data_IF_974121054859
#
_entry.id   IF_974121054859
#
_cell.length_a   1.000
_cell.length_b   1.000
_cell.length_c   1.000
_cell.angle_alpha   90.00
_cell.angle_beta   90.00
_cell.angle_gamma   90.00
#
_symmetry.space_group_name_H-M   'P 1'
#
loop_
_entity.id
_entity.type
_entity.pdbx_description
1 polymer ?
#
# COMPACT_ATOMS: atom_id res chain seq x y z
N UNK A 1 -2.76 -30.52 1.69
CA UNK A 1 -2.28 -29.67 0.92
C UNK A 1 -1.71 -28.72 1.27
N UNK A 2 -0.79 -28.63 0.44
CA UNK A 2 1.06 -28.02 0.86
C UNK A 2 -0.09 -26.32 0.28
N UNK A 3 0.53 -25.67 1.07
CA UNK A 3 -0.08 -23.47 1.10
C UNK A 3 0.75 -23.62 -0.42
N UNK A 4 1.71 -23.90 -1.00
CA UNK A 4 2.68 -23.57 -2.15
C UNK A 4 1.77 -24.21 -3.46
N UNK A 5 1.63 -25.71 -3.37
CA UNK A 5 0.67 -26.16 -4.13
C UNK A 5 -0.65 -25.30 -4.28
N UNK A 6 -1.41 -24.99 -3.41
CA UNK A 6 -2.61 -24.13 -3.89
C UNK A 6 -2.27 -22.40 -4.03
N UNK A 7 -1.02 -22.09 -4.20
CA UNK A 7 -0.89 -20.65 -4.83
C UNK A 7 0.19 -20.82 -6.36
N UNK A 8 0.70 -22.26 -6.09
CA UNK A 8 0.90 -22.42 -7.52
C UNK A 8 -0.30 -23.00 -8.51
N UNK A 9 -1.12 -23.93 -8.28
CA UNK A 9 -2.56 -24.42 -8.89
C UNK A 9 -3.28 -22.62 -9.10
N UNK A 10 -3.46 -21.65 -8.03
CA UNK A 10 -4.13 -20.50 -8.29
C UNK A 10 -3.47 -19.86 -9.32
N UNK A 11 -1.99 -19.74 -9.31
CA UNK A 11 -1.36 -18.64 -10.34
C UNK A 11 -1.41 -19.51 -11.55
N UNK A 12 -1.74 -20.74 -11.88
CA UNK A 12 -1.80 -21.58 -13.43
C UNK A 12 -3.32 -20.84 -13.88
N UNK A 13 -4.32 -20.61 -12.68
CA UNK A 13 -5.82 -19.54 -13.20
C UNK A 13 -5.80 -18.67 -13.06
N UNK A 14 -5.31 -17.74 -14.07
CA UNK A 14 -4.92 -16.46 -14.08
C UNK A 14 -6.54 -15.35 -13.42
N UNK A 15 -7.70 -15.57 -13.32
CA UNK A 15 -8.43 -14.90 -12.71
C UNK A 15 -8.49 -14.92 -11.54
N UNK A 16 -8.24 -16.33 -11.41
CA UNK A 16 -8.60 -16.25 -9.43
C UNK A 16 -6.86 -15.73 -9.21
N UNK A 17 -5.73 -15.97 -9.36
CA UNK A 17 -4.61 -15.18 -8.90
C UNK A 17 -5.14 -13.95 -9.00
N UNK A 18 -5.57 -13.35 -10.15
CA UNK A 18 -5.96 -11.99 -10.13
C UNK A 18 -6.63 -11.45 -8.47
N UNK A 19 -7.35 -12.42 -8.13
CA UNK A 19 -8.33 -11.91 -7.22
C UNK A 19 -8.16 -12.03 -6.09
N UNK A 20 -7.30 -13.07 -5.87
CA UNK A 20 -6.61 -13.46 -5.07
C UNK A 20 -5.44 -11.86 -4.13
N UNK A 21 -5.07 -11.72 -5.51
CA UNK A 21 -3.53 -10.75 -5.75
C UNK A 21 -4.25 -9.15 -5.12
N UNK A 22 -5.70 -9.49 -5.54
CA UNK A 22 -6.76 -7.75 -5.27
C UNK A 22 -7.15 -8.18 -3.84
N UNK A 23 -7.47 -9.74 -3.25
CA UNK A 23 -8.11 -9.49 -1.82
C UNK A 23 -6.88 -9.36 -0.64
N UNK A 24 -5.67 -9.97 -1.61
CA UNK A 24 -4.21 -9.89 -0.38
C UNK A 24 -3.88 -8.25 -0.23
N UNK A 25 -4.13 -7.63 -1.56
CA UNK A 25 -3.58 -5.75 -1.36
C UNK A 25 -4.78 -4.85 -0.67
N UNK A 26 -5.75 -5.59 -0.50
CA UNK A 26 -6.79 -5.11 0.53
C UNK A 26 -6.19 -5.55 2.22
N UNK A 27 -6.09 -6.26 2.47
CA UNK A 27 -5.86 -7.20 3.67
C UNK A 27 -4.34 -6.43 4.24
N UNK A 28 -3.45 -6.47 3.44
CA UNK A 28 -2.42 -5.32 3.31
C UNK A 28 -2.42 -3.86 3.50
N UNK A 29 -3.09 -3.40 3.01
CA UNK A 29 -3.58 -1.82 3.04
C UNK A 29 -4.59 -2.10 4.45
N UNK A 30 -5.28 -2.90 5.44
CA UNK A 30 -5.96 -2.79 6.12
C UNK A 30 -5.16 -3.34 7.78
N UNK A 31 -4.46 -4.44 7.44
CA UNK A 31 -3.81 -5.09 8.90
C UNK A 31 -2.66 -5.59 8.55
N UNK A 32 -2.49 -6.42 7.58
CA UNK A 32 -1.27 -6.94 7.66
C UNK A 32 0.45 -6.07 6.95
N UNK A 33 0.89 -5.93 7.89
CA UNK A 33 2.57 -5.29 7.69
C UNK A 33 3.25 -5.90 6.78
N UNK A 34 2.57 -6.90 5.59
CA UNK A 34 3.30 -7.91 4.69
C UNK A 34 3.71 -7.14 3.58
N UNK A 35 4.97 -7.03 2.92
CA UNK A 35 5.31 -6.36 1.12
C UNK A 35 4.50 -7.14 0.57
N UNK A 36 3.62 -6.05 -0.27
CA UNK A 36 2.61 -6.58 -1.33
C UNK A 36 3.79 -7.44 -2.73
N UNK A 37 4.69 -7.09 -2.45
CA UNK A 37 5.93 -7.48 -3.78
C UNK A 37 5.89 -8.97 -3.64
N UNK A 38 5.29 -9.32 -2.58
CA UNK A 38 5.03 -11.32 -2.50
C UNK A 38 4.24 -11.47 -3.65
N UNK A 39 3.05 -11.11 -4.13
CA UNK A 39 1.81 -11.24 -5.14
C UNK A 39 2.67 -10.81 -6.36
N UNK A 40 4.06 -10.62 -6.99
CA UNK A 40 4.40 -9.87 -7.93
C UNK A 40 5.55 -11.17 -8.17
N UNK A 41 6.13 -11.50 -7.22
CA UNK A 41 7.11 -12.59 -7.97
C UNK A 41 7.25 -13.59 -8.88
N UNK A 42 6.41 -14.29 -8.38
CA UNK A 42 5.65 -15.55 -9.90
C UNK A 42 5.95 -14.87 -10.92
N UNK A 43 5.37 -13.83 -11.54
CA UNK A 43 5.24 -13.23 -12.55
C UNK A 43 6.15 -12.74 -13.47
N UNK A 44 6.94 -12.58 -12.49
CA UNK A 44 8.10 -11.54 -12.39
C UNK A 44 9.12 -12.63 -13.16
N UNK A 45 9.28 -13.46 -12.07
CA UNK A 45 10.00 -14.80 -12.33
C UNK A 45 10.00 -15.35 -14.02
N UNK A 46 8.45 -15.79 -14.15
CA UNK A 46 8.27 -16.33 -15.47
C UNK A 46 8.43 -15.26 -16.27
N UNK A 47 8.67 -14.07 -16.30
CA UNK A 47 8.33 -13.28 -17.24
C UNK A 47 7.44 -12.67 -18.15
N UNK A 48 5.83 -12.89 -17.96
CA UNK A 48 5.01 -13.27 -17.85
C UNK A 48 4.09 -11.28 -18.13
N UNK A 49 4.84 -10.45 -18.55
CA UNK A 49 4.52 -9.04 -18.33
C UNK A 49 3.11 -8.79 -18.68
N UNK A 50 2.88 -9.51 -19.23
CA UNK A 50 1.26 -8.83 -19.91
C UNK A 50 0.18 -9.36 -18.79
N UNK A 51 0.54 -10.48 -18.10
CA UNK A 51 -0.25 -10.88 -16.48
C UNK A 51 0.10 -9.99 -15.22
N UNK A 52 1.61 -9.95 -15.31
CA UNK A 52 2.29 -8.70 -14.26
C UNK A 52 1.77 -7.43 -14.27
N UNK A 53 1.66 -7.06 -15.33
CA UNK A 53 0.43 -5.66 -15.73
C UNK A 53 -1.08 -5.84 -14.56
N UNK A 54 -1.53 -6.77 -15.14
CA UNK A 54 -3.11 -7.28 -14.84
C UNK A 54 -3.09 -7.26 -13.09
N UNK A 55 -2.15 -8.08 -13.09
CA UNK A 55 -1.79 -8.33 -11.50
C UNK A 55 -1.52 -7.30 -10.70
N UNK A 56 -0.29 -6.16 -10.86
CA UNK A 56 -0.47 -4.59 -10.59
C UNK A 56 -1.40 -4.26 -10.89
N UNK A 57 -2.21 -3.83 -11.66
CA UNK A 57 -3.87 -3.18 -11.38
C UNK A 57 -4.54 -3.73 -11.00
N UNK A 58 -4.77 -4.81 -10.09
CA UNK A 58 -5.92 -5.76 -9.47
C UNK A 58 -5.10 -5.49 -8.20
N UNK A 59 -3.89 -5.43 -7.68
CA UNK A 59 -3.33 -4.53 -6.72
C UNK A 59 -3.53 -3.28 -6.14
N UNK A 60 -3.36 -2.65 -7.09
CA UNK A 60 -3.19 -1.00 -7.03
C UNK A 60 -5.11 -0.64 -6.46
N UNK A 61 -5.83 -1.11 -6.73
CA UNK A 61 -7.73 -1.06 -6.59
C UNK A 61 -7.39 -1.92 -5.87
N UNK A 62 -6.90 -2.76 -5.18
CA UNK A 62 -7.37 -3.52 -3.81
C UNK A 62 -6.31 -2.39 -2.92
N UNK A 63 -5.38 -2.34 -3.13
CA UNK A 63 -4.98 -1.14 -1.85
C UNK A 63 -5.55 0.39 -1.76
N UNK A 64 -6.39 0.62 -2.77
CA UNK A 64 -6.90 2.01 -2.70
C UNK A 64 -8.33 1.68 -2.19
N UNK A 65 -8.77 0.47 -2.76
CA UNK A 65 -10.21 -0.05 -1.61
C UNK A 65 -10.02 -0.15 -0.48
N UNK A 66 -8.75 -0.71 0.28
CA UNK A 66 -8.36 -0.73 1.43
C UNK A 66 -7.97 0.81 2.21
N UNK A 67 -7.10 1.16 1.35
CA UNK A 67 -6.88 2.91 2.02
C UNK A 67 -8.24 3.48 2.26
N UNK A 68 -9.31 3.48 0.90
CA UNK A 68 -10.33 4.23 1.47
C UNK A 68 -11.17 4.22 2.70
N UNK A 69 -11.16 2.56 2.92
CA UNK A 69 -12.04 2.36 4.32
C UNK A 69 -11.24 2.47 5.15
N UNK A 70 -9.43 2.74 5.30
CA UNK A 70 -8.84 3.42 6.55
C UNK A 70 -9.08 4.62 6.90
N UNK A 71 -9.23 5.56 5.55
CA UNK A 71 -9.39 6.89 5.68
C UNK A 71 -10.92 7.04 6.32
N UNK A 72 -11.62 6.34 5.74
CA UNK A 72 -12.82 6.53 5.95
C UNK A 72 -13.41 6.64 7.65
N UNK A 73 -12.35 5.09 8.20
CA UNK A 73 -12.30 5.02 9.68
C UNK A 73 -11.46 5.89 10.66
N UNK A 74 -10.43 6.57 9.61
CA UNK A 74 -9.54 7.65 10.29
C UNK A 74 -10.28 8.76 10.88
N UNK A 75 -10.75 9.48 9.59
CA UNK A 75 -12.17 10.58 10.09
C UNK A 75 -12.51 10.17 11.18
N UNK A 76 -13.27 9.39 11.49
CA UNK A 76 -14.49 8.54 12.38
C UNK A 76 -13.70 8.68 13.75
N UNK A 77 -12.21 8.23 13.69
CA UNK A 77 -11.56 7.71 14.93
C UNK A 77 -10.40 9.29 15.43
N UNK A 78 -10.17 10.22 14.57
CA UNK A 78 -9.62 11.23 14.82
C UNK A 78 -9.80 11.97 16.40
N UNK A 79 -10.84 12.13 16.45
CA UNK A 79 -11.16 12.54 17.70
C UNK A 79 -11.38 12.12 18.74
N UNK A 80 -11.31 11.12 18.80
CA UNK A 80 -11.00 9.55 20.03
C UNK A 80 -9.20 9.77 20.17
N UNK A 81 -8.54 9.75 19.03
CA UNK A 81 -6.74 9.54 19.17
C UNK A 81 -6.66 10.65 20.08
N UNK A 82 -7.29 12.23 19.36
CA UNK A 82 -6.91 13.49 20.02
C UNK A 82 -7.00 13.35 21.46
N UNK A 83 -8.33 13.06 21.95
CA UNK A 83 -8.91 13.12 23.52
C UNK A 83 -7.74 11.87 24.34
N UNK A 84 -7.61 11.13 23.85
CA UNK A 84 -6.71 9.85 24.46
C UNK A 84 -5.25 10.67 24.97
N UNK A 85 -4.75 10.86 23.71
CA UNK A 85 -3.05 11.53 23.24
C UNK A 85 -2.91 12.64 24.23
N UNK A 86 -3.94 13.56 24.67
CA UNK A 86 -4.01 14.23 25.42
C UNK A 86 -3.61 14.11 26.96
N UNK A 87 -4.09 12.88 27.38
CA UNK A 87 -3.66 12.13 28.66
C UNK A 87 -1.79 11.75 28.67
N UNK A 88 -1.51 11.90 27.36
CA UNK A 88 0.02 11.14 27.66
C UNK A 88 1.24 12.07 26.97
N UNK A 89 2.23 12.28 27.96
CA UNK A 89 3.21 13.53 27.16
C UNK A 89 3.51 12.95 26.11
N UNK A 90 3.88 11.41 26.07
CA UNK A 90 4.94 11.00 24.91
C UNK A 90 3.40 10.82 23.47
N UNK A 91 2.28 10.58 23.96
CA UNK A 91 1.53 10.61 22.88
C UNK A 91 1.63 11.85 22.18
N UNK A 92 0.72 12.63 23.02
CA UNK A 92 0.79 14.06 22.41
C UNK A 92 2.34 14.93 21.19
N UNK A 93 3.17 14.66 21.88
CA UNK A 93 4.22 14.49 21.06
C UNK A 93 4.33 14.04 19.64
N UNK A 94 3.83 12.76 19.66
CA UNK A 94 3.97 11.80 18.61
C UNK A 94 2.80 12.25 17.71
N UNK A 95 1.71 12.36 18.26
CA UNK A 95 0.54 13.08 17.04
C UNK A 95 1.00 14.67 16.94
N UNK A 96 1.36 15.50 17.38
CA UNK A 96 1.69 16.75 16.91
C UNK A 96 2.94 16.70 15.78
N UNK A 97 3.82 15.43 16.00
CA UNK A 97 4.63 15.37 14.90
C UNK A 97 4.32 14.82 13.47
N UNK A 98 3.02 13.59 13.98
CA UNK A 98 2.63 13.50 12.55
C UNK A 98 1.29 14.20 11.94
N UNK A 99 0.86 14.76 12.80
CA UNK A 99 0.21 16.40 12.58
C UNK A 99 0.91 16.91 11.64
N UNK A 100 1.89 17.66 11.66
CA UNK A 100 3.17 18.10 11.43
C UNK A 100 3.68 17.50 10.03
N UNK A 101 3.98 16.44 9.73
CA UNK A 101 4.59 15.73 8.96
C UNK A 101 3.16 15.57 7.97
N UNK A 102 1.74 15.39 7.66
CA UNK A 102 0.83 15.14 7.08
C UNK A 102 0.47 16.25 6.18
N UNK A 103 0.99 17.67 7.40
CA UNK A 103 0.38 18.96 6.53
C UNK A 103 1.44 19.60 5.87
N UNK A 104 2.41 19.13 6.13
CA UNK A 104 3.82 19.54 5.37
C UNK A 104 4.26 18.68 4.10
N UNK A 105 3.86 17.62 4.21
CA UNK A 105 4.25 16.57 2.86
C UNK A 105 3.17 16.51 1.92
N UNK A 106 1.97 16.42 2.58
CA UNK A 106 0.70 16.33 2.11
C UNK A 106 0.48 15.08 1.05
N UNK A 107 0.05 14.98 -0.14
CA UNK A 107 -0.09 14.26 -1.17
C UNK A 107 1.22 13.73 -1.22
N UNK A 108 2.08 14.48 -1.58
CA UNK A 108 3.36 13.99 -2.32
C UNK A 108 4.23 13.14 -0.96
N UNK A 109 4.21 13.38 -0.12
CA UNK A 109 4.66 12.50 1.02
C UNK A 109 4.43 11.22 1.34
N UNK A 110 2.96 11.80 1.14
CA UNK A 110 2.46 9.97 1.04
C UNK A 110 1.92 9.19 -0.05
N UNK A 111 2.56 9.54 -1.47
CA UNK A 111 2.92 8.98 -2.49
C UNK A 111 4.50 8.50 -2.38
N UNK A 112 5.30 9.43 -2.05
CA UNK A 112 6.95 8.73 -1.61
C UNK A 112 6.79 8.09 -0.75
N UNK A 113 6.12 7.92 0.24
CA UNK A 113 6.49 6.35 1.47
C UNK A 113 5.46 5.52 0.34
N UNK A 114 4.66 5.62 -0.08
CA UNK A 114 4.10 4.28 -0.57
C UNK A 114 4.46 4.02 -1.73
N UNK A 115 4.83 4.72 -2.78
CA UNK A 115 6.19 4.37 -3.86
C UNK A 115 7.64 3.52 -3.42
N UNK A 116 7.99 3.09 -2.31
CA UNK A 116 9.08 2.76 -1.92
C UNK A 116 8.80 1.43 -1.74
N UNK A 117 9.82 0.06 -2.51
CA UNK A 117 9.37 -1.21 -2.84
C UNK A 117 10.07 -1.44 -0.99
N UNK A 118 9.36 -2.75 -0.13
CA UNK A 118 9.36 -3.42 0.63
C UNK A 118 8.81 -2.69 1.83
N UNK A 119 9.01 -1.37 1.68
CA UNK A 119 7.77 -0.87 2.94
C UNK A 119 6.45 -1.36 3.03
N UNK A 120 6.36 -0.93 4.46
CA UNK A 120 4.86 -1.72 4.88
C UNK A 120 3.85 -0.44 4.72
N UNK A 121 2.87 -0.37 3.54
CA UNK A 121 1.57 0.22 3.08
C UNK A 121 0.64 0.70 4.50
N UNK A 122 0.36 -0.24 5.52
CA UNK A 122 0.28 0.12 6.61
C UNK A 122 0.09 0.86 7.16
N UNK A 123 1.26 1.41 8.08
CA UNK A 123 1.59 2.72 8.46
C UNK A 123 1.30 4.12 8.03
N UNK A 124 1.92 4.35 6.44
CA UNK A 124 1.43 5.53 6.13
C UNK A 124 0.57 5.72 5.50
N UNK A 125 -0.67 4.52 5.71
CA UNK A 125 -2.34 4.78 5.36
C UNK A 125 -2.98 5.60 6.73
N UNK A 126 -2.30 4.69 7.73
CA UNK A 126 -3.02 4.96 9.29
C UNK A 126 -2.54 6.97 9.72
N UNK A 127 -1.78 6.97 9.54
CA UNK A 127 -0.64 7.87 9.86
C UNK A 127 -1.36 9.16 8.85
N UNK A 128 -1.44 9.24 7.53
CA UNK A 128 -2.08 10.43 6.51
C UNK A 128 -3.60 10.48 6.96
N UNK A 129 -4.41 8.83 6.76
CA UNK A 129 -6.00 9.00 7.46
C UNK A 129 -6.02 9.64 9.09
N UNK A 130 -5.36 9.27 9.96
CA UNK A 130 -5.76 9.66 11.00
C UNK A 130 -5.54 10.69 11.52
N UNK A 131 -4.08 11.63 11.07
CA UNK A 131 -3.84 12.95 11.14
C UNK A 131 -4.01 13.76 10.25
N UNK A 132 -5.15 14.09 9.42
CA UNK A 132 -5.73 14.76 8.51
C UNK A 132 -6.68 15.96 8.71
N UNK A 133 -6.56 16.19 10.14
CA UNK A 133 -7.03 17.24 10.74
C UNK A 133 -8.73 17.71 9.62
N UNK A 134 -9.82 16.55 10.05
CA UNK A 134 -11.06 17.31 10.18
C UNK A 134 -10.58 16.87 7.95
N UNK A 135 -10.21 16.32 7.23
CA UNK A 135 -10.41 16.15 5.97
C UNK A 135 -9.50 17.57 5.11
N UNK A 136 -9.11 18.58 5.91
CA UNK A 136 -8.65 19.72 5.90
C UNK A 136 -7.40 19.41 5.27
N UNK A 137 -6.24 18.81 5.29
CA UNK A 137 -4.98 18.19 4.64
C UNK A 137 -4.85 17.40 3.46
N UNK A 138 -5.79 16.51 3.12
CA UNK A 138 -5.57 15.97 2.22
C UNK A 138 -7.67 15.29 1.94
N UNK A 139 -7.52 15.42 0.63
CA UNK A 139 -9.22 15.29 0.40
C UNK A 139 -9.21 13.69 0.19
N UNK A 140 -10.09 13.03 -0.02
CA UNK A 140 -10.09 11.68 0.01
C UNK A 140 -9.85 11.61 -1.56
N UNK A 141 -10.51 11.88 -2.12
CA UNK A 141 -10.37 11.65 -3.75
C UNK A 141 -8.65 11.64 -4.12
N UNK A 142 -8.14 12.51 -3.93
CA UNK A 142 -6.72 13.15 -4.71
C UNK A 142 -5.75 12.15 -3.00
N UNK A 143 -6.04 11.50 -2.14
CA UNK A 143 -5.96 10.32 -1.39
C UNK A 143 -5.79 9.42 -1.60
N UNK A 144 -7.20 8.80 -2.44
CA UNK A 144 -6.96 7.66 -3.29
C UNK A 144 -5.81 7.56 -4.45
N UNK A 145 -6.20 8.41 -5.17
CA UNK A 145 -5.78 8.86 -6.25
C UNK A 145 -3.91 8.35 -5.98
N UNK A 146 -3.20 9.34 -5.25
CA UNK A 146 -1.81 9.28 -4.67
C UNK A 146 -1.62 7.83 -4.28
N UNK A 147 -2.49 7.09 -3.62
CA UNK A 147 -2.43 5.58 -3.05
C UNK A 147 -2.12 4.74 -4.85
N UNK A 148 -3.27 4.99 -5.45
CA UNK A 148 -3.39 4.07 -6.34
C UNK A 148 -1.89 4.53 -7.54
N UNK A 149 -1.70 5.51 -7.82
CA UNK A 149 -0.53 6.18 -8.84
C UNK A 149 1.13 5.57 -8.15
N UNK A 150 0.91 5.59 -6.44
CA UNK A 150 2.19 4.90 -5.73
C UNK A 150 2.33 3.47 -6.27
N UNK A 151 1.12 2.73 -5.81
CA UNK A 151 0.99 1.56 -6.11
C UNK A 151 1.71 0.78 -7.45
N UNK A 152 1.18 1.61 -8.94
CA UNK A 152 1.63 1.51 -10.26
C UNK A 152 3.38 1.85 -10.12
N UNK A 153 3.21 2.98 -9.41
CA UNK A 153 4.52 3.27 -9.46
C UNK A 153 6.24 1.97 -8.71
N UNK A 154 5.57 1.71 -7.80
CA UNK A 154 5.97 0.42 -7.17
C UNK A 154 6.29 -0.35 -7.69
N UNK A 155 4.83 -0.79 -8.53
CA UNK A 155 5.20 -2.16 -9.65
C UNK A 155 6.11 -1.68 -10.71
N UNK A 156 6.17 -0.54 -11.48
CA UNK A 156 6.80 -0.24 -12.09
C UNK A 156 8.68 -0.74 -11.79
N UNK A 157 9.09 0.22 -10.53
CA UNK A 157 10.39 0.40 -9.76
C UNK A 157 10.86 -1.21 -10.05
N UNK A 158 9.59 -2.14 -9.03
CA UNK A 158 10.15 -3.39 -8.72
C UNK A 158 10.49 -4.39 -9.92
N UNK A 159 9.53 -4.19 -11.35
CA UNK A 159 9.85 -4.70 -12.42
C UNK A 159 11.20 -4.14 -13.38
N UNK A 160 11.65 -3.42 -13.38
CA UNK A 160 13.30 -2.74 -13.63
C UNK A 160 13.98 -2.69 -12.87
N UNK A 161 13.74 -2.76 -11.49
CA UNK A 161 15.11 -4.02 -10.89
C UNK A 161 15.17 -4.81 -10.91
N UNK A 162 14.23 -6.08 -11.32
CA UNK A 162 14.43 -7.25 -11.84
C UNK A 162 14.90 -7.37 -12.74
N UNK A 163 14.92 -6.63 -14.04
CA UNK A 163 15.28 -6.63 -15.40
C UNK A 163 16.52 -6.19 -15.51
N UNK A 164 16.93 -5.05 -14.63
CA UNK A 164 18.46 -4.71 -14.46
C UNK A 164 19.07 -5.84 -13.89
N UNK A 165 18.84 -6.94 -12.68
CA UNK A 165 19.51 -7.70 -11.86
C UNK A 165 19.64 -9.05 -12.64
N UNK A 166 18.49 -9.45 -13.36
CA UNK A 166 18.44 -10.05 -13.92
C UNK A 166 19.72 -10.33 -15.34
N UNK A 167 20.23 -8.91 -15.83
CA UNK A 167 20.43 -8.48 -17.13
C UNK A 167 22.55 -8.64 -16.18
N UNK A 168 22.19 -8.24 -15.35
CA UNK A 168 23.90 -8.04 -14.48
C UNK A 168 24.09 -9.45 -14.00
N UNK A 169 23.12 -10.47 -14.00
CA UNK A 169 23.61 -11.91 -14.00
C UNK A 169 24.39 -13.14 -14.94
N UNK A 170 23.41 -12.48 -15.89
CA UNK A 170 23.76 -13.06 -17.24
C UNK A 170 24.77 -12.97 -18.24
N UNK A 171 25.93 -11.51 -17.94
CA UNK A 171 26.66 -11.43 -18.06
C UNK A 171 27.83 -12.03 -17.24
#
# INVERSE_FOLDING_TARGET
>A
MDLLQILYDAYNTPWLYILIAFGYAVLVALVLPIPIEIALLLPLIDGRWGYLASIGLAIAAGKTLGAWLIFWLGLNLEGSVRKWSERWRVARWFVARAERLVGKTGYTGLYLLLSVPMMSDTIPIYVYSLFNEEGRALERNMFLIANFLAAINRVAILSMAFVIGANLIHV
#
